data_IF_294138299253
#
_entry.id   IF_294138299253
#
_cell.length_a   1.000
_cell.length_b   1.000
_cell.length_c   1.000
_cell.angle_alpha   90.00
_cell.angle_beta   90.00
_cell.angle_gamma   90.00
#
_symmetry.space_group_name_H-M   'P 1'
#
loop_
_entity.id
_entity.type
_entity.pdbx_description
1 polymer ?
#
# COMPACT_ATOMS: atom_id res chain seq x y z
N UNK A 1 9.87 3.82 -8.56
CA UNK A 1 10.75 4.42 -9.59
C UNK A 1 12.41 3.44 -9.61
N UNK A 2 12.76 3.64 -10.50
CA UNK A 2 14.31 2.27 -10.62
C UNK A 2 15.42 3.53 -10.24
N UNK A 3 16.14 2.95 -9.24
CA UNK A 3 17.27 3.62 -8.99
C UNK A 3 18.56 3.65 -10.01
N UNK A 4 18.52 1.94 -10.72
CA UNK A 4 19.92 1.85 -11.98
C UNK A 4 19.95 3.07 -13.12
N UNK A 5 20.91 3.42 -13.56
CA UNK A 5 20.98 3.98 -14.60
C UNK A 5 20.14 3.09 -15.55
N UNK A 6 18.89 4.24 -16.42
CA UNK A 6 18.40 3.80 -17.53
C UNK A 6 18.73 3.16 -18.53
N UNK A 7 20.79 3.71 -18.55
CA UNK A 7 20.76 3.18 -20.06
C UNK A 7 21.45 1.51 -19.28
N UNK A 8 21.86 1.03 -18.39
CA UNK A 8 21.97 -0.08 -18.26
C UNK A 8 20.88 -1.36 -18.20
N UNK A 9 20.45 -1.39 -19.27
CA UNK A 9 19.54 -2.21 -19.51
C UNK A 9 18.93 -3.54 -18.60
N UNK A 10 19.82 -4.28 -18.87
CA UNK A 10 19.79 -5.33 -17.54
C UNK A 10 19.93 -5.06 -16.09
N UNK A 11 20.47 -4.20 -15.61
CA UNK A 11 20.34 -3.74 -14.31
C UNK A 11 18.78 -3.40 -14.20
N UNK A 12 18.52 -2.59 -14.89
CA UNK A 12 17.01 -1.67 -14.76
C UNK A 12 15.75 -2.80 -15.29
N UNK A 13 15.99 -3.52 -16.18
CA UNK A 13 15.64 -4.36 -16.50
C UNK A 13 15.10 -5.59 -15.19
N UNK A 14 16.04 -5.81 -14.30
CA UNK A 14 16.00 -6.89 -13.09
C UNK A 14 15.29 -6.31 -12.24
N UNK A 15 15.71 -4.65 -11.97
CA UNK A 15 14.66 -3.85 -10.83
C UNK A 15 13.32 -4.02 -11.02
N UNK A 16 13.04 -3.14 -12.27
CA UNK A 16 11.62 -3.54 -12.75
C UNK A 16 10.87 -4.82 -12.89
N UNK A 17 11.27 -6.01 -12.77
CA UNK A 17 10.92 -7.30 -12.53
C UNK A 17 10.58 -7.43 -10.91
N UNK A 18 11.65 -7.30 -10.42
CA UNK A 18 11.19 -7.05 -8.64
C UNK A 18 10.52 -5.91 -8.24
N UNK A 19 10.54 -5.21 -8.64
CA UNK A 19 8.93 -3.98 -8.67
C UNK A 19 7.85 -4.51 -9.38
N UNK A 20 7.45 -5.01 -10.23
CA UNK A 20 6.19 -5.68 -10.72
C UNK A 20 6.07 -7.06 -10.04
N UNK A 21 7.01 -8.20 -9.48
CA UNK A 21 7.03 -9.02 -8.44
C UNK A 21 6.38 -8.24 -7.13
N UNK A 22 6.97 -7.21 -6.42
CA UNK A 22 6.33 -6.47 -5.44
C UNK A 22 5.02 -5.60 -5.40
N UNK A 23 4.12 -5.89 -6.80
CA UNK A 23 2.89 -5.04 -6.60
C UNK A 23 3.17 -4.17 -7.60
N UNK A 24 3.76 -3.70 -8.06
CA UNK A 24 4.14 -2.40 -8.69
C UNK A 24 3.26 -2.49 -9.86
N UNK A 25 2.03 -1.64 -10.47
CA UNK A 25 1.33 -1.84 -11.84
C UNK A 25 1.96 -0.94 -12.80
N UNK A 26 2.82 -0.04 -12.26
CA UNK A 26 3.43 1.06 -13.50
C UNK A 26 4.98 1.53 -12.69
N UNK A 27 6.12 1.49 -13.67
CA UNK A 27 7.67 1.63 -13.14
C UNK A 27 7.97 2.92 -13.53
N UNK A 28 8.52 3.78 -13.12
CA UNK A 28 8.88 5.08 -13.34
C UNK A 28 10.51 4.95 -13.66
N UNK A 29 11.42 5.44 -14.99
CA UNK A 29 12.47 5.35 -15.09
C UNK A 29 13.09 6.56 -15.85
N UNK A 30 14.13 6.95 -15.29
CA UNK A 30 14.81 8.39 -15.49
C UNK A 30 15.51 8.40 -16.73
N UNK A 31 14.92 9.67 -17.21
CA UNK A 31 15.38 10.13 -18.76
C UNK A 31 16.11 11.12 -19.37
N UNK A 32 16.99 11.52 -18.78
CA UNK A 32 18.30 12.86 -18.69
C UNK A 32 19.21 13.11 -19.61
N UNK A 33 19.69 11.97 -20.24
CA UNK A 33 20.20 11.74 -21.53
C UNK A 33 20.05 11.06 -22.33
N UNK A 34 20.98 10.74 -23.73
CA UNK A 34 20.40 9.72 -24.98
C UNK A 34 20.77 8.57 -24.59
N UNK A 35 22.22 8.08 -24.04
CA UNK A 35 21.72 7.00 -24.08
C UNK A 35 20.84 6.11 -22.98
N UNK A 36 20.13 7.37 -22.33
CA UNK A 36 18.79 6.71 -21.03
C UNK A 36 18.06 6.15 -22.19
N UNK A 37 17.47 7.39 -23.00
CA UNK A 37 16.48 7.09 -23.77
C UNK A 37 16.78 5.77 -24.72
N UNK A 38 18.10 5.77 -25.51
CA UNK A 38 18.14 4.25 -26.05
C UNK A 38 18.27 3.07 -25.13
N UNK A 39 18.52 2.82 -23.87
CA UNK A 39 18.31 2.33 -23.00
C UNK A 39 16.63 2.18 -22.90
N UNK A 40 15.66 2.97 -22.87
CA UNK A 40 14.45 2.74 -23.02
C UNK A 40 14.02 1.83 -23.73
N UNK A 41 14.37 2.13 -25.16
CA UNK A 41 13.52 1.37 -26.46
C UNK A 41 14.13 -0.32 -26.55
N UNK A 42 15.01 -0.83 -25.59
CA UNK A 42 15.82 -1.69 -25.23
C UNK A 42 14.72 -2.70 -23.70
N UNK A 43 14.40 -1.62 -23.11
CA UNK A 43 13.90 -2.00 -21.91
C UNK A 43 11.77 -2.44 -22.12
N UNK A 44 11.61 -0.95 -22.71
CA UNK A 44 9.64 -1.50 -22.80
C UNK A 44 9.64 -2.25 -23.62
N UNK A 45 10.09 -3.00 -24.55
CA UNK A 45 9.02 -4.44 -25.20
C UNK A 45 9.67 -5.22 -24.68
N UNK A 46 10.30 -5.34 -23.29
CA UNK A 46 10.82 -6.55 -22.08
C UNK A 46 10.28 -6.39 -21.10
N UNK A 47 9.55 -5.19 -20.33
CA UNK A 47 9.01 -4.62 -19.66
C UNK A 47 7.74 -5.43 -19.01
N UNK A 48 7.22 -6.05 -18.01
CA UNK A 48 6.03 -6.50 -17.52
C UNK A 48 4.72 -5.48 -17.31
N UNK A 49 5.61 -4.66 -17.28
CA UNK A 49 4.92 -3.50 -16.65
C UNK A 49 4.98 -2.33 -17.73
N UNK A 50 3.77 -1.31 -17.56
CA UNK A 50 3.94 -0.05 -18.40
C UNK A 50 4.76 0.83 -17.51
N UNK A 51 6.03 1.22 -18.85
CA UNK A 51 7.28 2.52 -18.22
C UNK A 51 6.81 3.70 -18.85
N UNK A 52 7.36 4.84 -17.48
CA UNK A 52 6.83 6.11 -17.23
C UNK A 52 8.24 6.30 -17.69
N UNK A 53 8.77 7.62 -18.52
CA UNK A 53 9.82 8.21 -18.57
C UNK A 53 10.18 9.67 -17.34
N UNK A 54 10.81 9.64 -16.35
CA UNK A 54 10.94 11.04 -16.37
C UNK A 54 12.36 12.16 -16.85
N UNK A 55 11.01 13.22 -16.82
CA UNK A 55 11.71 14.08 -17.76
C UNK A 55 12.82 15.37 -16.87
N UNK A 56 14.06 15.80 -17.01
CA UNK A 56 14.45 16.54 -16.21
C UNK A 56 15.08 17.42 -17.87
N UNK A 57 14.66 18.87 -17.53
CA UNK A 57 15.29 19.90 -17.82
C UNK A 57 15.74 19.98 -19.57
N UNK A 58 15.35 18.69 -20.44
CA UNK A 58 15.79 18.84 -21.98
C UNK A 58 14.45 18.42 -22.43
N UNK A 59 14.22 19.12 -23.58
CA UNK A 59 13.01 18.83 -24.12
C UNK A 59 13.41 17.59 -25.19
N UNK A 60 14.41 17.44 -25.65
CA UNK A 60 15.03 16.42 -26.60
C UNK A 60 15.24 15.32 -25.73
N UNK A 61 14.93 15.29 -25.03
CA UNK A 61 14.81 13.42 -23.78
C UNK A 61 13.10 13.50 -23.74
N UNK A 62 12.45 14.06 -23.80
CA UNK A 62 10.78 13.87 -23.68
C UNK A 62 10.60 13.53 -25.25
N UNK A 63 11.23 14.10 -26.22
CA UNK A 63 11.18 13.68 -28.15
C UNK A 63 11.67 12.27 -27.83
N UNK A 64 13.12 11.79 -27.20
CA UNK A 64 13.56 10.75 -27.94
C UNK A 64 12.73 9.68 -26.72
N UNK A 65 12.04 9.92 -25.45
CA UNK A 65 11.64 8.97 -25.13
C UNK A 65 10.06 8.57 -25.55
N UNK A 66 9.39 9.25 -26.20
CA UNK A 66 8.48 9.51 -26.97
C UNK A 66 8.97 8.37 -28.27
N UNK A 67 10.05 8.89 -28.90
CA UNK A 67 9.95 7.77 -29.71
C UNK A 67 10.56 6.53 -29.32
N UNK A 68 11.03 6.10 -28.41
CA UNK A 68 11.27 4.83 -27.57
C UNK A 68 10.28 3.98 -27.18
N UNK A 69 9.04 4.94 -27.33
CA UNK A 69 7.60 3.86 -27.17
C UNK A 69 7.48 4.09 -25.92
N UNK A 70 7.79 4.96 -24.85
CA UNK A 70 7.27 5.25 -23.31
C UNK A 70 5.17 5.30 -23.24
N UNK A 71 5.07 4.55 -22.23
CA UNK A 71 3.35 4.42 -21.99
C UNK A 71 3.12 5.59 -21.27
N UNK A 72 4.20 6.73 -20.91
CA UNK A 72 3.98 7.81 -20.09
C UNK A 72 5.23 8.94 -19.71
N UNK A 73 4.68 10.25 -19.63
CA UNK A 73 5.75 11.39 -19.32
C UNK A 73 5.82 11.17 -18.05
N UNK A 74 6.60 11.89 -17.35
CA UNK A 74 6.73 12.80 -16.13
C UNK A 74 7.05 14.41 -16.24
N UNK A 75 6.10 15.01 -16.53
CA UNK A 75 7.39 16.51 -16.98
C UNK A 75 6.75 17.23 -15.04
N UNK A 76 8.10 18.24 -14.84
CA UNK A 76 8.08 18.88 -13.55
C UNK A 76 8.08 20.42 -14.50
N UNK A 77 6.64 21.43 -13.92
CA UNK A 77 6.78 22.74 -14.76
C UNK A 77 8.01 23.04 -13.53
N UNK A 78 8.91 23.14 -12.84
CA UNK A 78 9.92 23.59 -12.41
C UNK A 78 11.02 23.70 -13.10
N UNK A 79 10.92 22.35 -13.70
CA UNK A 79 12.26 21.83 -14.83
C UNK A 79 12.25 22.61 -15.92
N UNK A 80 10.99 21.89 -16.90
CA UNK A 80 10.99 22.21 -18.07
C UNK A 80 9.59 23.79 -17.96
N UNK A 81 11.01 24.87 -18.32
CA UNK A 81 9.81 26.02 -18.00
C UNK A 81 9.34 26.87 -19.15
N UNK A 82 9.83 26.84 -20.51
CA UNK A 82 9.85 27.32 -21.43
C UNK A 82 8.19 26.71 -22.25
N UNK A 83 6.99 27.45 -22.35
CA UNK A 83 6.25 27.07 -22.95
C UNK A 83 6.05 27.05 -24.19
N UNK A 84 6.98 27.04 -25.26
CA UNK A 84 7.10 26.47 -26.50
C UNK A 84 7.59 24.81 -26.29
N UNK A 85 8.28 24.86 -25.15
CA UNK A 85 8.93 23.31 -25.49
C UNK A 85 7.75 22.65 -24.82
N UNK A 86 7.16 22.64 -23.71
CA UNK A 86 5.95 22.26 -23.11
C UNK A 86 4.86 21.98 -24.29
N UNK A 87 4.28 23.01 -25.08
CA UNK A 87 3.46 22.87 -26.14
C UNK A 87 4.03 21.79 -27.17
N UNK A 88 5.08 21.54 -27.60
CA UNK A 88 5.68 20.67 -28.73
C UNK A 88 5.76 19.44 -27.75
N UNK A 89 5.88 19.05 -26.41
CA UNK A 89 5.57 17.85 -26.16
C UNK A 89 4.81 17.50 -25.86
N UNK A 90 3.70 18.12 -25.85
CA UNK A 90 2.28 17.58 -25.53
C UNK A 90 1.72 17.76 -26.70
N UNK A 91 1.87 18.03 -27.92
CA UNK A 91 1.68 17.46 -29.36
C UNK A 91 2.25 16.35 -29.52
N UNK A 92 3.67 16.24 -29.36
CA UNK A 92 4.15 15.11 -30.21
C UNK A 92 3.16 13.85 -28.88
N UNK A 93 2.89 14.00 -27.70
CA UNK A 93 2.69 13.31 -26.66
C UNK A 93 1.15 12.64 -27.23
N UNK A 94 0.44 13.84 -27.71
CA UNK A 94 -1.12 13.60 -28.07
C UNK A 94 -1.23 12.80 -29.36
N UNK A 95 -0.49 12.74 -30.62
CA UNK A 95 0.04 12.46 -31.90
C UNK A 95 0.45 10.79 -31.23
N UNK A 96 0.91 10.59 -30.52
CA UNK A 96 1.25 9.18 -30.20
C UNK A 96 0.43 8.57 -28.72
N UNK A 97 -0.67 8.89 -28.97
CA UNK A 97 -1.65 8.75 -27.50
C UNK A 97 -0.67 8.33 -26.34
N UNK A 98 -0.02 9.19 -25.73
CA UNK A 98 1.06 9.02 -25.26
C UNK A 98 0.56 9.91 -23.83
N UNK A 99 -0.20 9.83 -22.36
CA UNK A 99 -0.51 10.30 -21.61
C UNK A 99 0.80 11.00 -20.86
N UNK A 100 0.48 12.53 -20.08
CA UNK A 100 1.74 12.81 -19.52
C UNK A 100 0.86 13.69 -17.95
N UNK A 101 2.19 13.38 -16.66
CA UNK A 101 2.03 13.61 -15.77
C UNK A 101 2.39 14.91 -15.37
N UNK A 102 2.02 15.84 -15.42
CA UNK A 102 2.22 17.30 -14.42
C UNK A 102 2.94 16.70 -12.56
N UNK A 103 4.00 16.90 -12.56
CA UNK A 103 4.64 16.72 -11.68
C UNK A 103 5.22 17.91 -10.64
N UNK A 104 4.34 18.64 -10.09
CA UNK A 104 4.68 19.67 -9.18
C UNK A 104 5.32 19.19 -7.99
N UNK A 105 6.49 19.36 -7.51
CA UNK A 105 7.14 19.60 -6.03
C UNK A 105 7.25 20.81 -5.36
N UNK A 106 7.31 20.83 -4.04
CA UNK A 106 7.40 21.61 -3.45
C UNK A 106 9.03 22.71 -3.35
N UNK A 107 9.89 21.79 -3.70
CA UNK A 107 11.15 21.87 -3.63
C UNK A 107 11.54 22.53 -5.29
N UNK A 108 10.72 22.52 -5.82
CA UNK A 108 11.16 23.31 -7.24
C UNK A 108 9.87 23.91 -8.43
N UNK A 109 9.26 24.55 -6.75
CA UNK A 109 8.59 25.76 -7.45
C UNK A 109 9.11 26.68 -8.53
N UNK A 110 8.34 27.14 -9.79
CA UNK A 110 9.01 28.64 -10.32
C UNK A 110 9.22 29.80 -9.04
N UNK A 111 9.75 30.43 -8.97
CA UNK A 111 10.55 31.59 -8.53
C UNK A 111 9.34 32.08 -8.30
N UNK A 112 8.79 33.13 -9.41
CA UNK A 112 7.56 33.97 -9.17
C UNK A 112 6.50 33.42 -8.61
N UNK A 113 6.17 31.94 -8.84
CA UNK A 113 5.12 31.70 -7.88
C UNK A 113 5.46 31.66 -6.20
N UNK A 114 6.52 31.21 -6.01
CA UNK A 114 6.97 30.84 -4.50
C UNK A 114 6.65 32.41 -3.93
N UNK A 115 7.14 33.06 -4.76
CA UNK A 115 7.05 34.57 -4.40
C UNK A 115 5.94 35.21 -3.90
N UNK A 116 5.28 35.05 -4.83
CA UNK A 116 3.74 35.61 -5.45
C UNK A 116 2.76 35.34 -3.94
N UNK A 117 2.78 33.98 -3.63
CA UNK A 117 2.37 33.09 -2.54
C UNK A 117 3.26 32.96 -1.41
N UNK A 118 4.28 33.47 -1.03
CA UNK A 118 5.17 33.68 0.09
C UNK A 118 5.34 32.17 0.57
N UNK A 119 5.61 31.07 -0.47
CA UNK A 119 6.46 29.95 -0.11
C UNK A 119 5.34 28.85 -0.90
N UNK A 120 5.73 27.36 -1.04
CA UNK A 120 5.20 26.14 -1.26
C UNK A 120 3.67 26.50 -0.54
N UNK A 121 3.23 27.13 -0.91
CA UNK A 121 1.65 26.75 -0.06
C UNK A 121 1.27 25.92 -1.11
N UNK A 122 -0.33 25.29 -0.41
CA UNK A 122 -1.04 24.62 -1.06
C UNK A 122 -1.63 25.22 -2.22
N UNK A 123 -1.88 26.58 -2.59
CA UNK A 123 -2.24 27.53 -3.62
C UNK A 123 -1.36 27.59 -4.65
N UNK A 124 0.21 27.76 -4.06
CA UNK A 124 1.24 27.61 -4.93
C UNK A 124 1.27 26.61 -6.22
N UNK A 125 1.23 25.24 -5.35
CA UNK A 125 1.30 23.87 -5.93
C UNK A 125 0.49 23.79 -7.06
N UNK A 126 -0.57 23.90 -6.29
CA UNK A 126 -1.90 24.14 -7.45
C UNK A 126 -2.68 25.32 -8.62
N UNK A 127 -1.65 26.00 -8.28
CA UNK A 127 -1.44 26.97 -9.33
C UNK A 127 -0.14 26.79 -10.29
N UNK A 128 1.13 26.37 -10.02
CA UNK A 128 1.94 25.70 -10.54
C UNK A 128 1.43 24.59 -11.64
N UNK A 129 0.23 23.78 -11.30
CA UNK A 129 -0.11 22.54 -11.99
C UNK A 129 -1.69 23.31 -12.84
N UNK A 130 -1.99 24.52 -12.78
CA UNK A 130 -2.74 25.39 -13.75
C UNK A 130 -2.42 25.83 -14.72
N UNK A 131 -0.85 26.10 -13.90
CA UNK A 131 -0.26 27.17 -15.20
C UNK A 131 -0.01 26.00 -16.31
N UNK A 132 0.52 25.02 -15.61
CA UNK A 132 1.28 24.02 -17.13
C UNK A 132 0.57 23.26 -17.69
N UNK A 133 -1.08 23.12 -17.32
CA UNK A 133 -1.92 22.36 -17.78
C UNK A 133 -2.57 23.10 -18.73
N UNK A 134 -2.42 24.76 -18.24
CA UNK A 134 -3.28 25.83 -19.26
C UNK A 134 -2.54 25.99 -21.26
N UNK A 135 -1.33 25.33 -20.72
CA UNK A 135 0.04 24.77 -21.73
C UNK A 135 -0.46 23.72 -22.71
N UNK A 136 -0.89 23.09 -22.04
CA UNK A 136 -1.46 21.59 -22.60
C UNK A 136 -2.81 21.89 -23.64
N UNK A 137 -3.43 22.27 -22.84
CA UNK A 137 -5.20 22.81 -23.07
C UNK A 137 -5.07 23.73 -24.65
N UNK A 138 -3.85 24.18 -24.47
CA UNK A 138 -3.63 25.55 -25.90
C UNK A 138 -3.39 24.44 -26.86
N UNK A 139 -3.08 23.20 -26.71
CA UNK A 139 -2.77 22.33 -28.07
C UNK A 139 -3.44 21.40 -28.17
N UNK A 140 -4.91 21.04 -27.79
CA UNK A 140 -5.99 20.17 -27.45
C UNK A 140 -5.45 18.79 -26.39
N UNK A 141 -4.97 18.81 -25.73
CA UNK A 141 -4.12 18.10 -25.18
C UNK A 141 -4.62 18.10 -23.67
N UNK A 142 -5.61 16.99 -23.63
CA UNK A 142 -6.20 16.90 -22.06
C UNK A 142 -6.05 15.52 -21.73
N UNK A 143 -4.61 14.30 -22.05
CA UNK A 143 -4.77 13.05 -21.66
C UNK A 143 -3.52 13.28 -20.40
N UNK A 144 -3.98 14.11 -19.26
CA UNK A 144 -3.30 14.55 -17.94
C UNK A 144 -3.24 14.07 -17.16
N UNK A 145 -2.21 13.26 -15.69
CA UNK A 145 -2.68 13.52 -14.39
C UNK A 145 -2.18 14.32 -14.08
N UNK A 146 -2.69 14.41 -12.73
CA UNK A 146 -1.30 15.78 -11.89
C UNK A 146 -1.19 15.21 -10.45
N UNK A 147 0.07 15.69 -10.27
CA UNK A 147 0.61 15.52 -8.54
C UNK A 147 1.25 16.84 -7.94
N UNK A 148 0.74 17.33 -6.74
CA UNK A 148 1.26 18.45 -6.18
C UNK A 148 1.79 17.60 -5.09
N UNK A 149 3.30 17.64 -4.95
CA UNK A 149 3.77 16.97 -4.00
C UNK A 149 4.35 17.98 -2.82
N UNK A 150 4.65 17.34 -1.71
CA UNK A 150 5.16 18.16 -0.81
C UNK A 150 5.84 17.02 0.47
N UNK A 151 7.38 17.60 1.02
CA UNK A 151 7.66 16.88 2.07
C UNK A 151 6.65 17.27 3.41
N UNK A 152 6.37 18.27 4.04
CA UNK A 152 4.93 18.36 4.67
C UNK A 152 3.73 17.73 4.63
N UNK A 153 3.05 16.59 5.33
CA UNK A 153 1.97 15.83 5.23
C UNK A 153 0.89 16.70 5.31
N UNK A 154 0.73 17.80 6.35
CA UNK A 154 0.08 18.63 6.59
C UNK A 154 -0.34 19.51 4.77
N UNK A 155 0.39 19.75 4.24
CA UNK A 155 0.97 20.85 3.17
C UNK A 155 0.56 20.15 1.72
N UNK A 156 0.86 18.98 1.79
CA UNK A 156 0.33 17.71 0.65
C UNK A 156 -0.89 17.53 0.84
N UNK A 157 -1.58 17.21 1.53
CA UNK A 157 -3.12 16.91 2.26
C UNK A 157 -4.33 18.22 1.59
N UNK A 158 -3.44 19.33 2.13
CA UNK A 158 -4.03 20.71 2.08
C UNK A 158 -4.22 20.76 0.30
N UNK A 159 -3.04 20.60 -0.39
CA UNK A 159 -2.45 20.77 -1.94
C UNK A 159 -3.57 19.57 -2.42
N UNK A 160 -3.66 18.45 -2.01
CA UNK A 160 -4.56 17.06 -2.71
C UNK A 160 -5.88 17.98 -2.65
N UNK A 161 -6.16 17.94 -1.63
CA UNK A 161 -7.83 18.88 -1.46
C UNK A 161 -8.18 19.92 -2.27
N UNK A 162 -7.20 20.86 -2.03
CA UNK A 162 -7.59 21.91 -3.36
C UNK A 162 -7.48 21.33 -4.54
N UNK A 163 -6.59 20.26 -4.96
CA UNK A 163 -6.14 20.38 -6.33
C UNK A 163 -7.59 19.10 -6.66
N UNK A 164 -8.40 18.74 -5.93
CA UNK A 164 -9.53 17.61 -6.41
C UNK A 164 -10.68 18.92 -6.90
N UNK A 165 -10.70 19.37 -6.17
CA UNK A 165 -11.63 20.75 -6.22
C UNK A 165 -11.39 21.25 -7.31
N UNK A 166 -10.22 21.43 -7.49
CA UNK A 166 -9.98 22.40 -8.95
C UNK A 166 -9.73 21.51 -10.22
N UNK A 167 -9.33 20.72 -10.66
CA UNK A 167 -9.45 19.94 -11.59
C UNK A 167 -10.14 18.56 -11.52
N UNK A 168 -10.51 18.24 -12.52
CA UNK A 168 -11.22 16.79 -12.96
C UNK A 168 -10.29 15.95 -13.39
N UNK A 169 -8.96 16.14 -14.06
CA UNK A 169 -7.93 15.10 -14.05
C UNK A 169 -7.61 14.39 -13.07
N UNK A 170 -7.57 13.04 -13.18
CA UNK A 170 -6.61 12.00 -12.38
C UNK A 170 -5.79 12.55 -11.62
N UNK A 171 -5.76 11.81 -10.01
CA UNK A 171 -4.69 12.75 -9.39
C UNK A 171 -3.53 11.26 -8.71
N UNK A 172 -2.42 11.83 -8.72
CA UNK A 172 -1.11 10.74 -8.70
C UNK A 172 -0.82 11.76 -7.04
N UNK A 173 -0.99 10.46 -6.19
CA UNK A 173 -0.57 10.95 -4.37
C UNK A 173 1.17 10.99 -4.14
N UNK A 174 1.48 11.46 -3.37
CA UNK A 174 2.83 10.66 -2.15
C UNK A 174 3.49 12.03 -2.07
N UNK A 175 3.63 11.61 -0.68
CA UNK A 175 4.79 12.57 -0.28
C UNK A 175 5.84 12.98 -0.88
N UNK A 176 6.45 13.47 -1.36
CA UNK A 176 8.07 13.48 -1.47
C UNK A 176 9.56 13.91 -0.52
N UNK A 177 10.25 13.02 -0.84
CA UNK A 177 11.37 13.35 0.36
C UNK A 177 10.94 12.80 2.14
N UNK A 178 10.11 12.09 1.88
CA UNK A 178 9.72 10.84 3.23
C UNK A 178 10.81 10.58 4.08
N UNK A 179 12.02 10.33 3.60
CA UNK A 179 13.04 9.88 4.86
C UNK A 179 13.14 8.21 4.46
N UNK A 180 13.91 7.88 5.38
CA UNK A 180 14.13 6.49 5.55
C UNK A 180 13.44 5.54 6.65
N UNK A 181 12.79 4.68 6.71
CA UNK A 181 12.34 3.71 7.31
C UNK A 181 12.45 4.00 8.50
N UNK A 182 12.05 3.59 10.24
CA UNK A 182 10.35 3.79 9.78
C UNK A 182 9.43 5.02 9.58
N UNK A 183 9.99 6.10 9.60
CA UNK A 183 9.83 7.49 9.30
C UNK A 183 9.17 8.30 8.01
N UNK A 184 9.93 7.70 7.28
CA UNK A 184 9.30 7.99 5.90
C UNK A 184 8.23 7.50 5.60
N UNK A 185 7.87 5.84 6.10
CA UNK A 185 6.38 4.88 5.95
C UNK A 185 5.61 5.72 6.82
N UNK A 186 5.88 6.35 7.81
CA UNK A 186 4.73 7.12 8.34
C UNK A 186 3.97 8.07 7.76
N UNK A 187 5.10 8.33 7.00
CA UNK A 187 4.80 9.97 6.53
C UNK A 187 3.57 9.43 5.20
N UNK A 188 4.42 9.27 4.64
CA UNK A 188 3.85 8.41 3.20
C UNK A 188 2.50 8.04 3.82
N UNK A 189 2.28 7.21 4.21
CA UNK A 189 1.14 6.08 4.95
C UNK A 189 0.29 7.56 5.40
N UNK A 190 0.42 8.12 6.46
CA UNK A 190 -0.17 9.51 6.94
C UNK A 190 -1.06 9.89 5.63
N UNK A 191 -0.12 10.71 5.14
CA UNK A 191 -0.62 11.45 3.86
C UNK A 191 -1.29 11.13 2.39
N UNK A 192 -1.10 9.36 2.02
CA UNK A 192 -2.00 8.75 0.85
C UNK A 192 -3.37 8.54 1.58
N UNK A 193 -3.26 7.48 2.91
CA UNK A 193 -4.56 7.02 3.21
C UNK A 193 -5.14 7.75 3.58
N UNK A 194 -5.51 9.42 3.98
CA UNK A 194 -6.05 10.23 4.68
C UNK A 194 -6.75 10.48 3.65
N UNK A 195 -5.97 10.92 1.83
CA UNK A 195 -6.93 11.17 0.67
C UNK A 195 -7.61 10.09 0.38
N UNK A 196 -6.80 8.93 0.52
CA UNK A 196 -7.73 7.54 -0.47
C UNK A 196 -8.99 7.64 0.53
N UNK A 197 -8.75 7.67 2.15
CA UNK A 197 -9.98 7.29 2.60
C UNK A 197 -10.91 8.75 2.35
N UNK A 198 -11.09 9.78 1.90
CA UNK A 198 -11.53 10.94 1.40
C UNK A 198 -11.71 10.44 -0.43
N UNK A 199 -11.70 8.99 -0.47
CA UNK A 199 -11.97 9.14 -2.26
C UNK A 199 -11.13 10.15 -2.97
N UNK A 200 -9.91 10.67 -2.47
CA UNK A 200 -9.37 11.60 -3.58
C UNK A 200 -8.02 10.93 -3.50
N UNK A 201 -8.01 10.68 -5.16
CA UNK A 201 -6.47 9.87 -5.99
C UNK A 201 -6.88 8.61 -6.55
N UNK A 202 -5.77 8.21 -7.75
CA UNK A 202 -6.52 7.39 -9.07
C UNK A 202 -5.22 6.66 -8.96
N UNK A 203 -3.93 7.29 -9.00
CA UNK A 203 -2.42 6.83 -8.40
C UNK A 203 -1.94 6.93 -7.20
N UNK A 204 -0.61 6.08 -6.71
CA UNK A 204 -0.40 6.41 -5.97
C UNK A 204 1.72 6.10 -5.74
N UNK A 205 2.41 6.49 -5.22
CA UNK A 205 3.67 6.31 -4.65
C UNK A 205 4.43 6.79 -3.38
N UNK A 206 4.82 5.89 -3.17
CA UNK A 206 5.76 6.18 -1.64
C UNK A 206 7.32 6.59 -2.36
N UNK A 207 7.41 7.49 -1.16
CA UNK A 207 8.94 7.95 -1.53
C UNK A 207 10.26 7.79 -0.52
N UNK A 208 10.74 6.35 -0.49
CA UNK A 208 11.30 5.96 0.89
C UNK A 208 13.11 6.36 0.22
N UNK A 209 13.54 6.65 1.19
CA UNK A 209 15.47 6.08 1.40
C UNK A 209 15.74 4.62 1.95
N UNK A 210 15.26 4.07 0.90
CA UNK A 210 15.63 2.12 1.10
C UNK A 210 14.99 1.76 -0.48
N UNK A 211 15.44 0.58 -0.44
CA UNK A 211 15.48 -0.40 -1.39
C UNK A 211 13.91 -0.15 -2.38
N UNK A 212 14.06 0.39 -3.58
CA UNK A 212 12.38 0.43 -4.22
C UNK A 212 11.28 -0.25 -4.18
N UNK A 213 11.73 -1.68 -4.06
CA UNK A 213 10.77 -2.47 -3.76
C UNK A 213 9.92 -2.70 -2.23
N UNK A 214 10.40 -1.91 -1.49
CA UNK A 214 9.98 -1.63 -0.36
C UNK A 214 8.58 -0.55 0.10
N UNK A 215 8.65 0.58 -1.21
CA UNK A 215 8.07 1.82 -1.71
C UNK A 215 6.29 0.79 -2.27
N UNK A 216 7.09 0.03 -3.62
CA UNK A 216 5.56 -1.09 -3.99
C UNK A 216 5.29 -2.17 -2.87
N UNK A 217 6.10 -2.67 -2.24
CA UNK A 217 5.05 -3.39 -1.07
C UNK A 217 4.27 -2.74 -0.12
N UNK A 218 4.53 -1.15 0.30
CA UNK A 218 4.16 -0.19 1.01
C UNK A 218 2.84 0.39 0.49
N UNK A 219 2.73 0.34 -0.87
CA UNK A 219 1.80 0.68 -1.42
C UNK A 219 0.35 0.13 -1.85
N UNK A 220 1.30 -1.56 -2.39
CA UNK A 220 0.20 -2.99 -2.08
C UNK A 220 -0.49 -3.20 -0.73
N UNK A 221 0.20 -2.99 0.15
CA UNK A 221 -0.18 -3.42 1.45
C UNK A 221 -1.36 -2.43 1.68
N UNK A 222 -1.12 -1.02 1.25
CA UNK A 222 -1.65 0.37 2.32
C UNK A 222 -3.03 -0.06 1.02
N UNK A 223 -3.01 0.14 -0.32
CA UNK A 223 -4.73 -0.44 -1.11
C UNK A 223 -5.51 -1.43 -0.40
N UNK A 224 -4.78 -2.60 0.13
CA UNK A 224 -5.15 -3.74 0.64
C UNK A 224 -5.69 -3.43 1.75
N UNK A 225 -4.92 -3.10 2.85
CA UNK A 225 -5.73 -2.62 4.16
C UNK A 225 -6.50 -1.94 3.86
N UNK A 226 -6.86 -0.64 2.83
CA UNK A 226 -8.25 -0.31 3.19
C UNK A 226 -9.42 -1.19 2.20
N UNK A 227 -8.99 -1.92 1.76
CA UNK A 227 -10.34 -2.41 0.71
C UNK A 227 -10.27 -2.07 -0.84
N UNK A 228 -9.90 -0.99 -1.06
CA UNK A 228 -9.15 -0.50 -2.56
C UNK A 228 -8.50 -1.94 -3.18
N UNK A 229 -7.75 -2.91 -3.07
CA UNK A 229 -7.30 -4.16 -3.73
C UNK A 229 -7.76 -5.03 -3.22
N UNK A 230 -8.00 -6.00 -3.59
CA UNK A 230 -8.22 -7.47 -3.17
C UNK A 230 -6.80 -7.96 -2.54
N UNK A 231 -6.87 -8.63 -1.19
CA UNK A 231 -5.47 -9.57 -0.91
C UNK A 231 -4.82 -10.43 -1.84
N UNK A 232 -3.90 -10.02 -2.23
CA UNK A 232 -2.61 -11.51 -2.68
C UNK A 232 -2.00 -12.24 -2.03
N UNK A 233 -1.74 -11.72 -0.21
CA UNK A 233 -0.97 -12.52 0.37
C UNK A 233 -1.46 -12.51 1.95
N UNK A 234 -0.83 -12.89 2.47
CA UNK A 234 -0.79 -13.30 4.06
C UNK A 234 -1.55 -11.52 4.93
N UNK A 235 -2.52 -11.70 5.53
CA UNK A 235 -2.76 -10.45 6.74
C UNK A 235 -3.19 -11.37 8.52
N UNK A 236 -1.75 -10.75 8.66
CA UNK A 236 -2.25 -10.88 9.87
C UNK A 236 -2.30 -9.84 11.28
N UNK A 237 -3.36 -10.51 11.55
CA UNK A 237 -3.96 -9.72 12.75
C UNK A 237 -3.45 -10.60 13.98
N UNK A 238 -2.71 -9.43 15.09
CA UNK A 238 -2.39 -9.77 16.31
C UNK A 238 -2.69 -9.02 17.42
N UNK A 239 -2.99 -9.49 18.33
CA UNK A 239 -2.90 -8.76 19.62
C UNK A 239 -1.77 -8.62 19.95
N UNK A 240 -1.63 -6.71 21.03
CA UNK A 240 -0.93 -5.89 21.23
C UNK A 240 0.22 -6.95 22.36
N UNK A 241 -0.31 -8.32 22.96
CA UNK A 241 0.10 -8.52 24.21
C UNK A 241 -0.84 -7.43 25.54
N UNK A 242 -0.99 -8.24 26.49
CA UNK A 242 -1.45 -7.37 27.67
C UNK A 242 -1.15 -8.57 28.69
N UNK A 243 -1.42 -8.02 30.07
CA UNK A 243 -1.32 -9.28 30.99
C UNK A 243 -2.60 -9.76 31.15
N UNK A 244 -3.07 -10.10 30.45
CA UNK A 244 -4.14 -11.81 30.01
C UNK A 244 -3.29 -12.48 28.69
N UNK A 245 -2.17 -12.11 28.36
CA UNK A 245 -1.78 -13.17 27.55
C UNK A 245 -1.11 -14.48 27.88
N UNK A 246 -1.46 -15.18 28.04
CA UNK A 246 -0.61 -16.97 28.64
C UNK A 246 0.55 -17.07 27.58
N UNK A 247 0.85 -16.80 26.51
CA UNK A 247 1.85 -16.68 25.56
C UNK A 247 2.86 -15.75 25.56
N UNK A 248 3.97 -15.72 24.89
CA UNK A 248 4.62 -14.85 24.50
C UNK A 248 4.05 -14.32 22.98
N UNK A 249 3.30 -13.79 22.68
CA UNK A 249 2.42 -13.48 21.32
C UNK A 249 3.13 -12.67 20.64
N UNK A 250 4.69 -12.07 20.69
CA UNK A 250 5.20 -11.13 20.06
C UNK A 250 5.76 -12.71 19.44
N UNK A 251 6.36 -13.48 19.92
CA UNK A 251 7.19 -14.56 19.48
C UNK A 251 6.46 -15.35 18.45
N UNK A 252 4.88 -15.86 18.65
CA UNK A 252 4.19 -16.44 18.01
C UNK A 252 4.25 -15.83 16.93
N UNK A 253 3.42 -14.49 16.79
CA UNK A 253 3.01 -13.51 16.04
C UNK A 253 4.54 -13.85 14.76
N UNK A 254 5.52 -13.71 14.97
CA UNK A 254 6.62 -13.16 14.22
C UNK A 254 6.99 -14.41 13.49
N UNK A 255 6.80 -15.66 14.41
CA UNK A 255 7.07 -16.86 13.50
C UNK A 255 6.18 -17.61 12.43
N UNK A 256 5.18 -17.03 13.30
CA UNK A 256 3.71 -17.61 12.01
C UNK A 256 3.55 -16.65 11.15
N UNK A 257 4.09 -15.47 11.34
CA UNK A 257 4.31 -14.42 9.76
C UNK A 257 5.51 -14.78 8.69
N UNK A 258 6.75 -15.18 9.54
CA UNK A 258 7.61 -15.85 8.65
C UNK A 258 7.31 -17.36 7.75
N UNK A 259 6.67 -18.11 8.84
CA UNK A 259 6.62 -19.46 7.99
C UNK A 259 5.00 -18.95 6.83
N UNK A 260 4.14 -17.87 7.35
CA UNK A 260 3.01 -17.89 6.39
C UNK A 260 3.21 -17.44 4.97
N UNK A 261 4.15 -16.54 5.79
CA UNK A 261 4.79 -15.35 4.33
C UNK A 261 5.10 -16.23 2.82
N UNK A 262 5.97 -17.68 3.71
CA UNK A 262 6.31 -18.43 2.41
C UNK A 262 5.45 -19.20 1.79
N UNK A 263 4.05 -19.35 2.05
CA UNK A 263 3.51 -20.34 1.60
C UNK A 263 2.50 -19.44 0.23
N UNK A 264 2.43 -17.98 0.80
CA UNK A 264 1.76 -17.16 -0.40
C UNK A 264 0.37 -17.39 -0.77
N UNK A 265 -0.17 -17.65 0.24
CA UNK A 265 -1.71 -17.83 0.48
C UNK A 265 -2.58 -16.05 1.05
N UNK A 266 -3.58 -16.00 0.25
CA UNK A 266 -3.92 -14.97 0.11
C UNK A 266 -5.40 -15.90 1.50
N UNK A 267 -4.40 -15.13 2.62
CA UNK A 267 -5.52 -15.55 3.78
C UNK A 267 -5.25 -14.67 4.86
N UNK A 268 -6.47 -14.55 5.41
CA UNK A 268 -5.97 -13.24 6.91
C UNK A 268 -6.19 -14.45 7.59
N UNK A 269 -5.28 -14.24 8.62
CA UNK A 269 -4.80 -14.97 10.21
C UNK A 269 -4.44 -14.34 11.46
N UNK A 270 -5.14 -14.73 12.16
CA UNK A 270 -5.25 -14.17 13.43
C UNK A 270 -4.47 -14.99 15.06
N UNK A 271 -3.33 -14.15 15.32
CA UNK A 271 -2.60 -14.68 16.58
C UNK A 271 -3.34 -14.03 17.76
N UNK A 272 -4.00 -14.51 18.41
CA UNK A 272 -4.63 -14.06 19.57
C UNK A 272 -3.64 -14.48 21.46
N UNK A 273 -3.14 -13.64 21.97
CA UNK A 273 -2.80 -13.97 23.23
C UNK A 273 -3.82 -14.60 24.47
N UNK A 274 -4.57 -14.24 24.45
CA UNK A 274 -5.53 -14.87 25.46
C UNK A 274 -7.23 -15.32 24.49
N UNK A 275 -7.69 -16.43 25.05
CA UNK A 275 -8.97 -16.94 25.04
C UNK A 275 -10.54 -15.95 25.00
N UNK A 276 -10.25 -15.23 25.74
CA UNK A 276 -11.25 -14.30 26.65
C UNK A 276 -11.44 -13.37 25.88
N UNK A 277 -11.24 -12.64 24.78
CA UNK A 277 -11.28 -11.41 23.76
C UNK A 277 -10.95 -12.07 22.26
N UNK A 278 -9.56 -13.11 22.19
CA UNK A 278 -9.15 -13.73 21.00
C UNK A 278 -10.74 -13.81 20.19
N UNK A 279 -11.45 -14.75 20.13
CA UNK A 279 -12.04 -15.02 19.35
C UNK A 279 -13.12 -14.24 19.09
N UNK A 280 -13.31 -13.48 19.46
CA UNK A 280 -14.49 -12.25 19.56
C UNK A 280 -13.95 -11.38 18.56
N UNK A 281 -12.91 -10.70 18.90
CA UNK A 281 -11.64 -9.60 17.61
C UNK A 281 -11.65 -10.16 16.76
N UNK A 282 -11.23 -11.73 16.42
CA UNK A 282 -10.78 -12.01 15.22
C UNK A 282 -11.78 -12.84 14.69
N UNK A 283 -13.11 -12.94 15.19
CA UNK A 283 -13.79 -14.17 14.52
C UNK A 283 -13.92 -14.03 13.22
N UNK A 284 -13.62 -12.88 12.24
CA UNK A 284 -13.80 -12.36 10.96
C UNK A 284 -12.57 -13.19 9.94
N UNK A 285 -11.59 -13.15 10.83
CA UNK A 285 -10.49 -14.08 10.27
C UNK A 285 -10.80 -15.33 9.64
N UNK A 286 -10.11 -16.20 8.75
CA UNK A 286 -10.11 -16.80 8.19
C UNK A 286 -9.54 -18.08 8.57
N UNK A 287 -8.39 -18.39 9.67
CA UNK A 287 -8.06 -18.65 10.63
C UNK A 287 -7.35 -18.03 11.81
N UNK A 288 -7.27 -18.93 12.69
CA UNK A 288 -6.56 -17.87 13.62
C UNK A 288 -6.51 -18.88 15.18
N UNK A 289 -5.64 -18.78 15.63
CA UNK A 289 -5.19 -19.18 17.05
C UNK A 289 -5.57 -17.84 18.41
N UNK A 290 -6.34 -19.14 19.47
CA UNK A 290 -6.05 -18.41 20.29
C UNK A 290 -5.65 -18.72 21.69
N UNK A 291 -4.16 -18.27 22.58
CA UNK A 291 -3.99 -18.41 23.74
C UNK A 291 -4.41 -18.87 24.58
N UNK A 292 -4.48 -19.92 25.38
CA UNK A 292 -4.73 -20.69 26.47
C UNK A 292 -3.88 -21.24 27.23
N UNK A 293 -4.32 -21.59 28.67
CA UNK A 293 -2.88 -22.15 29.72
C UNK A 293 -2.23 -23.38 29.01
N UNK A 294 -0.97 -22.92 28.65
CA UNK A 294 -0.44 -23.97 27.67
C UNK A 294 -0.88 -24.75 26.70
N UNK A 295 -2.01 -24.13 25.95
CA UNK A 295 -2.75 -24.69 24.40
C UNK A 295 -3.23 -23.37 23.67
N UNK A 296 -3.04 -24.18 22.62
CA UNK A 296 -3.74 -22.83 21.03
C UNK A 296 -4.87 -23.61 20.69
N UNK A 297 -6.01 -22.83 20.85
CA UNK A 297 -7.53 -22.83 20.30
C UNK A 297 -7.15 -22.46 18.78
N UNK A 298 -7.15 -23.66 18.08
CA UNK A 298 -7.16 -23.25 16.51
C UNK A 298 -8.41 -23.12 16.05
N UNK A 299 -8.85 -21.54 15.52
CA UNK A 299 -10.35 -21.22 14.81
C UNK A 299 -10.55 -20.91 13.38
N UNK A 300 -11.72 -21.15 12.61
CA UNK A 300 -11.59 -20.65 11.50
C UNK A 300 -13.26 -19.88 11.93
N UNK A 301 -13.05 -18.58 11.15
CA UNK A 301 -14.24 -17.64 11.20
C UNK A 301 -14.89 -17.43 13.02
N UNK A 302 -14.08 -17.99 13.45
CA UNK A 302 -14.31 -17.54 14.87
C UNK A 302 -15.21 -19.03 15.56
N UNK A 303 -15.18 -19.97 14.72
CA UNK A 303 -15.16 -21.40 15.32
C UNK A 303 -14.33 -22.58 15.40
N UNK A 304 -14.21 -22.77 17.30
CA UNK A 304 -13.31 -23.68 17.05
C UNK A 304 -13.11 -24.62 16.68
N UNK A 305 -11.77 -25.53 16.24
CA UNK A 305 -11.57 -26.53 14.93
C UNK A 305 -10.73 -27.57 15.98
N UNK A 306 -9.93 -27.09 16.74
CA UNK A 306 -9.03 -28.17 17.19
C UNK A 306 -8.45 -27.16 18.32
N UNK A 307 -8.15 -27.90 19.36
CA UNK A 307 -6.92 -27.77 20.68
C UNK A 307 -5.59 -28.31 20.30
N UNK A 308 -4.37 -27.34 20.55
CA UNK A 308 -3.18 -28.08 20.33
C UNK A 308 -2.49 -27.54 21.68
N UNK A 309 -1.28 -28.19 22.26
CA UNK A 309 -0.59 -27.81 23.12
C UNK A 309 0.37 -25.74 22.47
N UNK A 310 0.96 -25.70 23.38
CA UNK A 310 1.33 -24.23 23.20
C UNK A 310 2.41 -24.48 22.04
N UNK A 311 3.89 -25.47 22.34
CA UNK A 311 4.55 -25.33 21.72
C UNK A 311 4.27 -26.03 19.84
N UNK A 312 3.11 -26.22 19.24
CA UNK A 312 3.12 -26.70 18.18
C UNK A 312 1.55 -25.86 17.64
N UNK A 313 1.65 -24.64 18.19
CA UNK A 313 0.65 -23.44 17.63
C UNK A 313 1.13 -23.14 16.66
N UNK A 314 2.19 -22.81 15.81
CA UNK A 314 2.75 -22.19 14.89
C UNK A 314 2.72 -23.34 13.95
N UNK A 315 2.55 -24.43 14.08
CA UNK A 315 2.59 -25.46 12.86
C UNK A 315 1.72 -26.05 12.64
N UNK A 316 0.49 -25.99 13.74
CA UNK A 316 -0.86 -25.97 13.52
C UNK A 316 -1.43 -25.08 12.60
N UNK A 317 -0.85 -23.77 12.78
CA UNK A 317 -1.16 -22.54 12.18
C UNK A 317 -1.08 -22.75 10.60
N UNK A 318 0.23 -23.33 10.17
CA UNK A 318 0.80 -23.57 8.98
C UNK A 318 0.07 -24.35 8.60
N UNK A 319 0.06 -25.91 8.93
CA UNK A 319 -0.75 -27.38 8.58
C UNK A 319 -2.05 -27.00 8.34
N UNK A 320 -2.96 -25.79 8.94
CA UNK A 320 -4.47 -25.74 8.93
C UNK A 320 -4.75 -24.42 7.49
N UNK A 321 -3.96 -23.58 7.33
CA UNK A 321 -3.20 -22.68 6.18
C UNK A 321 -3.41 -23.19 5.16
N UNK A 322 -2.24 -24.65 5.21
CA UNK A 322 -1.92 -25.09 3.76
C UNK A 322 -3.25 -26.32 3.43
N UNK A 323 -4.02 -26.40 4.56
CA UNK A 323 -5.38 -27.43 4.25
C UNK A 323 -6.54 -26.88 3.88
N UNK A 324 -6.86 -24.80 4.36
CA UNK A 324 -7.73 -24.26 3.59
C UNK A 324 -7.49 -23.94 1.84
N UNK A 325 -6.25 -24.06 1.88
CA UNK A 325 -5.91 -23.44 0.56
C UNK A 325 -5.63 -25.03 -0.34
N UNK A 326 -5.98 -25.86 -0.06
CA UNK A 326 -6.22 -26.84 -0.57
C UNK A 326 -7.77 -27.64 -0.87
N UNK A 327 -8.33 -27.60 0.12
CA UNK A 327 -9.81 -27.88 0.40
C UNK A 327 -11.01 -27.17 0.63
N UNK A 328 -10.48 -25.94 1.07
CA UNK A 328 -11.46 -24.72 1.10
C UNK A 328 -11.66 -24.16 2.48
N UNK A 329 -12.06 -22.89 2.40
CA UNK A 329 -12.68 -23.11 4.52
C UNK A 329 -14.33 -24.13 4.62
N UNK A 330 -15.23 -23.98 4.11
CA UNK A 330 -16.43 -24.84 4.28
C UNK A 330 -15.72 -26.30 4.45
N UNK A 331 -15.60 -26.97 3.65
CA UNK A 331 -14.39 -28.48 3.69
C UNK A 331 -13.99 -28.22 5.01
N UNK A 332 -13.01 -27.46 5.78
CA UNK A 332 -12.25 -27.04 6.93
C UNK A 332 -13.36 -27.74 8.00
N UNK A 333 -14.18 -26.40 7.63
CA UNK A 333 -15.32 -25.83 8.88
C UNK A 333 -16.29 -27.27 9.23
N UNK A 334 -16.70 -27.82 8.34
CA UNK A 334 -17.49 -28.99 8.35
C UNK A 334 -16.57 -30.48 8.92
N UNK A 335 -15.03 -30.51 8.82
CA UNK A 335 -14.22 -31.45 9.34
C UNK A 335 -14.29 -31.18 10.80
N UNK A 336 -14.88 -29.99 11.63
CA UNK A 336 -14.26 -29.42 12.78
C UNK A 336 -14.35 -30.87 14.08
N UNK A 337 -13.46 -30.56 15.12
CA UNK A 337 -13.82 -31.46 16.36
C UNK A 337 -14.74 -30.68 16.82
N UNK A 338 -15.77 -31.21 16.70
CA UNK A 338 -17.07 -30.54 18.26
C UNK A 338 -16.46 -30.45 19.59
N UNK A 339 -15.84 -31.43 19.81
CA UNK A 339 -15.45 -31.19 21.49
C UNK A 339 -14.65 -30.10 22.00
N UNK A 340 -13.76 -29.51 20.53
CA UNK A 340 -13.32 -28.84 20.99
C UNK A 340 -13.79 -26.94 21.41
N UNK A 341 -14.91 -26.38 20.93
CA UNK A 341 -15.34 -25.65 21.43
C UNK A 341 -15.88 -26.05 23.32
N UNK A 342 -16.53 -27.26 23.58
CA UNK A 342 -16.58 -27.47 24.64
C UNK A 342 -14.81 -27.68 25.64
N UNK A 343 -13.78 -27.79 25.59
CA UNK A 343 -12.68 -27.56 25.84
C UNK A 343 -12.20 -26.20 25.62
N UNK A 344 -12.88 -25.27 24.74
CA UNK A 344 -12.27 -24.00 25.25
C UNK A 344 -13.17 -23.26 25.45
N UNK A 345 -14.76 -23.25 25.75
CA UNK A 345 -15.72 -23.28 27.01
C UNK A 345 -14.93 -23.16 28.78
N UNK A 346 -14.47 -24.99 28.46
CA UNK A 346 -13.98 -24.75 29.97
C UNK A 346 -12.76 -23.95 30.45
N UNK A 347 -11.83 -24.17 29.40
CA UNK A 347 -10.64 -23.16 29.15
C UNK A 347 -10.48 -21.38 29.73
N UNK A 348 -11.81 -20.99 29.33
CA UNK A 348 -12.21 -19.62 29.46
C UNK A 348 -13.12 -19.59 30.51
N UNK A 349 -13.56 -20.36 31.25
CA UNK A 349 -14.18 -20.10 32.45
C UNK A 349 -13.31 -20.68 33.30
N UNK A 350 -12.57 -21.31 33.47
CA UNK A 350 -11.31 -21.70 34.33
C UNK A 350 -10.00 -20.13 34.30
N UNK A 351 -10.36 -19.77 33.75
CA UNK A 351 -9.63 -17.88 33.20
C UNK A 351 -10.19 -17.29 33.72
N UNK A 352 -11.45 -16.83 34.08
CA UNK A 352 -11.93 -15.99 34.18
C UNK A 352 -12.12 -16.10 35.66
N UNK A 353 -12.55 -17.57 36.21
CA UNK A 353 -12.42 -18.02 37.97
C UNK A 353 -11.06 -17.51 38.36
N UNK A 354 -10.44 -18.08 37.69
CA UNK A 354 -8.79 -17.27 38.05
C UNK A 354 -8.08 -16.18 38.49
N UNK A 355 -8.89 -15.51 37.58
CA UNK A 355 -8.79 -13.69 37.51
C UNK A 355 -9.78 -13.12 38.39
N UNK A 356 -10.58 -13.68 39.03
CA UNK A 356 -11.77 -13.44 39.80
C UNK A 356 -12.64 -12.58 39.15
N UNK A 357 -12.77 -12.46 37.66
CA UNK A 357 -14.16 -12.25 37.12
C UNK A 357 -15.33 -13.27 36.68
N UNK A 358 -16.53 -12.59 37.21
CA UNK A 358 -17.61 -13.36 37.36
C UNK A 358 -17.95 -13.72 35.73
N UNK A 359 -17.62 -14.85 35.29
CA UNK A 359 -17.86 -15.45 33.71
C UNK A 359 -19.55 -15.00 33.45
N UNK A 360 -20.43 -14.66 33.96
CA UNK A 360 -22.06 -14.89 33.86
C UNK A 360 -21.85 -13.03 33.73
N UNK A 361 -21.01 -12.27 34.25
CA UNK A 361 -21.08 -10.62 33.79
C UNK A 361 -20.68 -10.39 32.47
N UNK A 362 -19.02 -11.33 32.21
CA UNK A 362 -18.44 -10.99 31.43
C UNK A 362 -19.13 -11.71 30.02
N UNK A 363 -20.38 -12.59 29.96
CA UNK A 363 -20.98 -13.46 29.24
C UNK A 363 -22.09 -12.03 28.44
N UNK A 364 -22.85 -11.22 29.78
CA UNK A 364 -23.53 -10.26 29.69
C UNK A 364 -23.51 -9.11 28.38
N UNK A 365 -22.16 -8.57 29.31
CA UNK A 365 -21.04 -7.65 28.17
C UNK A 365 -20.97 -8.02 27.11
N UNK A 366 -21.10 -9.18 26.70
CA UNK A 366 -20.45 -9.91 25.14
C UNK A 366 -21.77 -9.74 24.25
N UNK A 367 -23.27 -10.52 24.92
CA UNK A 367 -24.41 -9.98 24.08
C UNK A 367 -24.77 -9.13 24.58
N UNK A 368 -24.45 -7.92 25.10
CA UNK A 368 -24.86 -6.70 24.70
C UNK A 368 -24.47 -5.97 23.71
N UNK A 369 -23.08 -6.42 23.92
CA UNK A 369 -22.51 -5.91 22.55
C UNK A 369 -22.61 -6.73 20.85
N UNK A 370 -23.04 -8.21 21.13
CA UNK A 370 -23.88 -8.58 20.31
C UNK A 370 -24.91 -7.77 19.47
N UNK A 371 -26.04 -7.38 20.67
CA UNK A 371 -27.15 -6.91 20.20
C UNK A 371 -27.23 -5.75 20.02
N UNK A 372 -26.09 -4.68 20.02
CA UNK A 372 -25.84 -3.57 19.37
C UNK A 372 -25.21 -3.33 18.10
N UNK A 373 -24.56 -4.46 17.36
CA UNK A 373 -23.91 -4.39 16.30
C UNK A 373 -25.31 -5.44 15.56
N UNK A 374 -26.30 -5.71 16.04
CA UNK A 374 -27.92 -6.16 14.81
C UNK A 374 -28.38 -5.13 14.93
N UNK A 375 -28.48 -4.18 14.92
CA UNK A 375 -29.10 -2.48 14.89
C UNK A 375 -28.25 -1.50 13.99
#
# INVERSE_FOLDING_TARGET
MTTTKTADVEATLAQIYALAGAGADIVRCTCNERAAAEGLAQIIPRSPVPIVADIHFHVEMALAALEAGVHGLRLNPGNLRKPEEIRLVAREARDRGVPIRIGVNAGSLHPDIYDRFGGATPEALVESARIELAYFQEVDFDDVKISVKASSVATMIAAYRLASETFEHPLHLGVTEAGPLPGGLLKGTAGIATLLAEGIGDTLRYSLTADPVEEAKAGRQLLEALGLRERTGLDLIACPSCGRAEVDVISVATKAQEALIALDIPIQVAVMGCVVNGPGEARHADLGIAAGRRRGHLFIRGQIIRVVPEDEMVEALVDEAQRIAKEGIEARLAARDVSAEADAAADRAALLDAKGVDANNATQVIERIRRRDEH
#
